data_IF_654777475208
#
_entry.id   IF_654777475208
#
_cell.length_a   1.000
_cell.length_b   1.000
_cell.length_c   1.000
_cell.angle_alpha   90.00
_cell.angle_beta   90.00
_cell.angle_gamma   90.00
#
_symmetry.space_group_name_H-M   'P 1'
#
loop_
_entity.id
_entity.type
_entity.pdbx_description
1 polymer ?
#
# COMPACT_ATOMS: atom_id res chain seq x y z
N UNK A 1 -34.43 27.88 17.90
CA UNK A 1 -33.90 26.52 17.62
C UNK A 1 -32.63 26.34 16.59
N UNK A 2 -31.29 26.17 17.23
CA UNK A 2 -30.19 26.18 16.19
C UNK A 2 -29.92 24.96 15.95
N UNK A 3 -30.10 24.96 14.47
CA UNK A 3 -30.09 24.08 13.82
C UNK A 3 -28.27 22.83 13.94
N UNK A 4 -28.07 21.62 14.18
CA UNK A 4 -27.37 21.13 14.68
C UNK A 4 -26.19 21.63 13.21
N UNK A 5 -25.09 22.11 12.78
CA UNK A 5 -24.33 21.99 12.04
C UNK A 5 -24.41 20.50 11.80
N UNK A 6 -24.54 19.54 10.72
CA UNK A 6 -23.65 17.96 11.15
C UNK A 6 -22.68 18.08 10.60
N UNK A 7 -21.59 17.64 11.56
CA UNK A 7 -20.40 17.30 11.96
C UNK A 7 -20.26 16.81 10.26
N UNK A 8 -19.62 17.16 8.98
CA UNK A 8 -19.31 17.12 7.96
C UNK A 8 -18.32 16.09 8.00
N UNK A 9 -17.93 15.37 8.14
CA UNK A 9 -17.19 13.77 7.74
C UNK A 9 -15.84 14.31 6.99
N UNK A 10 -14.69 14.90 7.46
CA UNK A 10 -13.50 15.04 6.51
C UNK A 10 -13.42 14.02 5.34
N UNK A 11 -13.16 14.97 4.19
CA UNK A 11 -13.09 14.05 2.98
C UNK A 11 -11.94 13.18 3.07
N UNK A 12 -11.98 12.16 2.22
CA UNK A 12 -11.07 10.98 2.37
C UNK A 12 -10.83 10.85 0.86
N UNK A 13 -9.81 10.24 0.50
CA UNK A 13 -8.90 10.15 -0.62
C UNK A 13 -8.30 8.88 -0.90
N UNK A 14 -8.24 7.63 -1.80
CA UNK A 14 -7.60 6.82 -1.84
C UNK A 14 -6.52 6.62 -2.87
N UNK A 15 -5.30 7.31 -2.12
CA UNK A 15 -3.89 7.17 -3.01
C UNK A 15 -3.49 5.94 -3.77
N UNK A 16 -3.01 5.87 -4.84
CA UNK A 16 -2.46 4.75 -5.42
C UNK A 16 -0.93 5.20 -5.94
N UNK A 17 -0.06 4.95 -5.56
CA UNK A 17 1.73 5.21 -5.87
C UNK A 17 1.80 3.62 -6.81
N UNK A 18 2.08 4.06 -7.78
CA UNK A 18 2.42 3.21 -8.67
C UNK A 18 3.93 3.69 -9.85
N UNK A 19 4.62 2.86 -10.10
CA UNK A 19 6.08 2.90 -10.83
C UNK A 19 6.17 1.72 -11.46
N UNK A 20 8.02 1.37 -12.18
CA UNK A 20 8.51 0.61 -12.44
C UNK A 20 8.52 -0.59 -11.43
N UNK A 21 7.45 -1.91 -11.48
CA UNK A 21 7.85 -2.99 -10.76
C UNK A 21 7.97 -4.51 -11.85
N UNK A 22 8.32 -5.64 -11.11
CA UNK A 22 8.45 -6.58 -11.55
C UNK A 22 9.92 -7.63 -10.97
N UNK A 23 10.30 -8.46 -11.67
CA UNK A 23 11.20 -9.42 -11.28
C UNK A 23 12.92 -8.08 -11.69
N UNK A 24 14.03 -8.78 -10.65
CA UNK A 24 15.41 -8.29 -11.21
C UNK A 24 15.63 -7.74 -12.47
N UNK A 25 15.16 -8.57 -13.64
CA UNK A 25 15.62 -8.30 -14.82
C UNK A 25 14.44 -7.37 -15.22
N UNK A 26 13.69 -6.92 -14.52
CA UNK A 26 12.73 -5.88 -15.58
C UNK A 26 13.04 -4.31 -14.80
N UNK A 27 13.15 -4.68 -13.56
CA UNK A 27 13.45 -3.39 -12.74
C UNK A 27 14.82 -3.27 -12.19
N UNK A 28 15.29 -3.90 -12.76
CA UNK A 28 17.24 -4.36 -12.17
C UNK A 28 17.20 -4.50 -10.46
N UNK A 29 17.83 -4.39 -10.06
CA UNK A 29 18.82 -4.22 -8.73
C UNK A 29 17.89 -3.28 -7.39
N UNK A 30 17.31 -2.38 -8.12
CA UNK A 30 17.05 -1.07 -6.99
C UNK A 30 15.85 -0.91 -7.26
N UNK A 31 14.42 -0.44 -6.48
CA UNK A 31 12.93 0.05 -7.37
C UNK A 31 13.06 1.39 -7.38
N UNK A 32 12.33 1.51 -8.21
CA UNK A 32 11.81 3.24 -8.25
C UNK A 32 12.10 4.01 -6.56
N UNK A 33 11.69 3.27 -5.73
CA UNK A 33 11.33 4.66 -4.61
C UNK A 33 9.98 3.93 -3.89
N UNK A 34 9.14 3.58 -4.77
CA UNK A 34 7.81 3.67 -4.04
C UNK A 34 7.67 3.36 -2.42
N UNK A 35 8.07 2.18 -2.03
CA UNK A 35 7.88 2.17 -0.58
C UNK A 35 8.22 2.79 0.16
N UNK A 36 9.51 3.35 -0.09
CA UNK A 36 10.11 4.55 0.85
C UNK A 36 9.42 5.58 0.93
N UNK A 37 8.83 6.16 -0.25
CA UNK A 37 8.23 7.69 -0.70
C UNK A 37 6.36 7.29 0.21
N UNK A 38 6.33 5.97 0.22
CA UNK A 38 5.06 5.35 0.68
C UNK A 38 5.12 5.48 2.58
N UNK A 39 6.38 4.72 2.58
CA UNK A 39 6.42 4.66 4.37
C UNK A 39 7.21 6.32 4.87
N UNK A 40 7.45 6.99 4.39
CA UNK A 40 7.94 8.25 4.45
C UNK A 40 6.32 9.29 5.12
N UNK A 41 5.86 9.32 3.61
CA UNK A 41 4.28 9.87 3.82
C UNK A 41 3.42 9.53 4.79
N UNK A 42 3.00 8.16 5.16
CA UNK A 42 2.63 7.89 6.10
C UNK A 42 2.66 7.79 7.35
N UNK A 43 4.43 7.64 8.10
CA UNK A 43 4.95 7.60 8.79
C UNK A 43 6.22 8.75 9.05
N UNK A 44 5.64 10.00 9.12
CA UNK A 44 6.97 11.10 8.50
C UNK A 44 8.55 10.73 9.88
N UNK A 45 8.06 10.53 11.13
CA UNK A 45 9.47 10.02 11.53
C UNK A 45 10.46 9.58 11.52
N UNK A 46 11.38 10.01 11.49
CA UNK A 46 12.76 9.16 11.39
C UNK A 46 12.99 7.88 11.89
N UNK A 47 12.72 7.54 13.33
CA UNK A 47 12.45 5.96 13.96
C UNK A 47 11.58 5.04 13.25
N UNK A 48 10.03 5.60 12.38
CA UNK A 48 9.88 4.68 11.87
C UNK A 48 9.59 4.71 10.47
N UNK A 49 10.99 4.92 9.85
CA UNK A 49 11.09 4.94 8.52
C UNK A 49 12.31 3.48 8.30
N UNK A 50 11.88 2.85 7.22
CA UNK A 50 12.73 1.79 6.99
C UNK A 50 13.22 1.76 5.24
N UNK A 51 14.58 1.93 5.17
CA UNK A 51 14.99 1.71 3.64
C UNK A 51 14.78 0.50 3.13
N UNK A 52 14.98 -0.46 3.60
CA UNK A 52 14.87 -1.21 3.22
C UNK A 52 13.55 -2.18 3.28
N UNK A 53 12.85 -2.34 1.86
CA UNK A 53 11.66 -3.03 1.56
C UNK A 53 11.11 -3.58 0.40
N UNK A 54 11.92 -5.22 1.07
CA UNK A 54 11.76 -5.99 -0.02
C UNK A 54 10.56 -6.49 -1.03
N UNK A 55 10.80 -6.95 -2.11
CA UNK A 55 9.54 -7.75 -2.69
C UNK A 55 9.62 -9.05 -3.06
N UNK A 56 10.79 -9.66 -2.77
CA UNK A 56 10.88 -10.79 -2.77
C UNK A 56 10.48 -11.91 -1.54
N UNK A 57 9.60 -12.68 -1.79
CA UNK A 57 8.51 -12.96 -0.16
C UNK A 57 8.75 -14.51 -0.31
N UNK A 58 8.53 -15.19 0.39
CA UNK A 58 8.20 -16.48 0.61
C UNK A 58 6.59 -16.51 0.14
N UNK A 59 6.00 -18.28 0.02
CA UNK A 59 5.02 -18.24 -0.36
C UNK A 59 3.69 -18.15 1.04
N UNK A 60 4.53 -18.19 2.35
CA UNK A 60 4.25 -17.91 3.43
C UNK A 60 3.48 -16.12 4.00
N UNK A 61 4.42 -15.51 3.40
CA UNK A 61 4.49 -14.08 3.46
C UNK A 61 3.72 -13.62 2.58
N UNK A 62 3.74 -14.15 1.68
CA UNK A 62 2.94 -13.49 0.32
C UNK A 62 1.48 -13.94 0.67
N UNK A 63 0.69 -15.11 1.27
CA UNK A 63 -0.45 -15.44 1.60
C UNK A 63 -0.84 -14.66 3.28
N UNK A 64 0.02 -13.94 3.50
CA UNK A 64 -0.33 -13.30 5.07
C UNK A 64 -0.88 -12.41 5.21
N UNK A 65 -2.10 -11.73 5.74
CA UNK A 65 -2.91 -10.57 5.78
C UNK A 65 -2.64 -8.99 5.16
N UNK A 66 -1.16 -9.33 5.59
CA UNK A 66 -0.68 -7.99 5.11
C UNK A 66 -0.88 -7.99 3.66
N UNK A 67 -0.14 -8.77 2.67
CA UNK A 67 -0.12 -8.81 1.61
C UNK A 67 -1.12 -9.65 0.87
N UNK A 68 -1.74 -10.55 1.70
CA UNK A 68 -3.17 -11.07 1.32
C UNK A 68 -3.15 -11.31 -0.12
N UNK A 69 -1.96 -12.17 -0.37
CA UNK A 69 -2.32 -12.44 -2.26
C UNK A 69 -2.39 -11.61 -2.72
N UNK A 70 -1.91 -10.51 -2.76
CA UNK A 70 -2.22 -9.36 -4.12
C UNK A 70 -0.33 -9.06 -3.89
N UNK A 71 -0.61 -8.11 -5.19
CA UNK A 71 0.80 -7.09 -5.53
C UNK A 71 0.48 -5.73 -5.39
N UNK A 72 -0.27 -5.59 -4.14
CA UNK A 72 -0.10 -4.11 -3.71
C UNK A 72 -0.25 -4.55 -1.61
N UNK A 73 0.34 -3.20 -1.71
CA UNK A 73 0.23 -2.88 0.00
C UNK A 73 -0.52 -2.05 0.33
N UNK A 74 -1.52 -1.82 1.38
CA UNK A 74 -1.74 -0.97 2.07
C UNK A 74 -1.43 0.17 3.05
N UNK A 75 -0.44 0.70 2.97
CA UNK A 75 0.56 1.51 3.64
C UNK A 75 -0.41 2.23 4.89
N UNK A 76 -1.41 2.49 4.72
CA UNK A 76 -2.65 3.09 6.04
C UNK A 76 -3.38 4.31 5.78
N UNK A 77 -3.60 5.41 6.75
CA UNK A 77 -4.73 6.30 6.51
C UNK A 77 -3.78 7.32 7.17
N UNK A 78 -3.73 8.55 6.64
CA UNK A 78 -2.77 9.59 7.09
C UNK A 78 -4.32 10.73 7.37
N UNK A 79 -4.12 11.61 8.35
CA UNK A 79 -4.64 12.78 8.18
C UNK A 79 -3.92 14.06 8.14
N UNK A 80 -4.03 15.20 7.17
CA UNK A 80 -3.57 16.23 6.90
C UNK A 80 -4.54 17.16 7.33
N UNK A 81 -3.98 18.55 7.59
CA UNK A 81 -4.92 20.11 7.68
C UNK A 81 -4.18 20.48 6.29
N UNK A 82 -5.64 20.97 5.38
CA UNK A 82 -5.04 21.52 4.08
C UNK A 82 -4.61 23.06 4.89
N UNK A 83 -3.43 23.46 4.01
CA UNK A 83 -3.29 24.48 4.32
C UNK A 83 -4.35 25.98 4.70
N UNK A 84 -5.61 26.19 4.29
CA UNK A 84 -6.63 26.76 4.05
C UNK A 84 -7.99 26.35 4.12
N UNK A 85 -7.93 25.19 4.60
CA UNK A 85 -8.98 23.92 4.23
C UNK A 85 -9.42 22.99 5.51
N UNK A 86 -10.58 22.12 5.45
CA UNK A 86 -10.80 21.32 6.79
C UNK A 86 -9.27 20.18 6.32
N UNK A 87 -9.43 19.24 7.68
CA UNK A 87 -8.49 17.96 7.74
C UNK A 87 -9.27 17.37 6.62
N UNK A 88 -8.39 16.72 6.00
CA UNK A 88 -8.31 15.48 5.33
C UNK A 88 -8.01 14.41 5.39
N UNK A 89 -8.42 13.24 5.07
CA UNK A 89 -7.85 11.96 5.42
C UNK A 89 -7.45 11.23 3.88
N UNK A 90 -6.23 10.75 3.69
CA UNK A 90 -5.85 9.68 2.93
C UNK A 90 -5.26 8.23 2.91
N UNK A 91 -6.03 7.19 2.20
CA UNK A 91 -5.70 6.09 2.16
C UNK A 91 -4.30 5.61 1.24
N UNK A 92 -3.37 5.19 1.97
CA UNK A 92 -2.04 5.12 0.62
C UNK A 92 -2.45 3.47 0.23
N UNK A 93 -2.20 3.28 -0.78
CA UNK A 93 -1.47 1.89 -1.48
C UNK A 93 -0.42 2.16 -2.54
N UNK A 94 0.39 1.12 -2.31
CA UNK A 94 1.37 0.94 -3.52
C UNK A 94 1.35 -0.16 -3.95
N UNK A 95 0.96 -0.20 -5.45
CA UNK A 95 0.73 -1.16 -6.78
C UNK A 95 2.29 -2.08 -6.98
N UNK A 96 2.45 -3.00 -6.59
CA UNK A 96 4.00 -3.31 -6.74
C UNK A 96 4.09 -4.69 -7.61
N UNK A 97 5.06 -5.77 -7.37
CA UNK A 97 5.09 -7.12 -8.05
C UNK A 97 6.39 -7.81 -6.86
N UNK A 98 5.35 -8.43 -5.79
CA UNK A 98 6.10 -9.36 -5.36
C UNK A 98 6.43 -10.93 -5.99
N UNK A 99 7.59 -11.49 -5.65
CA UNK A 99 8.35 -12.55 -6.58
C UNK A 99 8.58 -13.54 -5.28
N UNK A 100 8.38 -14.74 -6.12
CA UNK A 100 8.95 -15.86 -5.00
C UNK A 100 10.05 -16.21 -4.54
N UNK A 101 10.42 -16.46 -3.76
CA UNK A 101 12.40 -16.64 -2.87
C UNK A 101 12.57 -17.57 -3.56
N UNK A 102 11.89 -18.59 -3.71
CA UNK A 102 12.30 -20.08 -4.40
C UNK A 102 12.64 -19.94 -5.64
N UNK A 103 11.38 -19.59 -6.37
CA UNK A 103 11.06 -19.96 -8.12
C UNK A 103 12.01 -18.72 -8.81
N UNK A 104 11.88 -17.48 -8.16
CA UNK A 104 12.24 -15.95 -9.00
C UNK A 104 11.32 -15.27 -9.64
N UNK A 105 10.10 -16.18 -9.47
CA UNK A 105 8.95 -15.85 -10.89
C UNK A 105 8.03 -15.04 -10.00
N UNK A 106 7.28 -13.70 -10.18
CA UNK A 106 6.06 -12.83 -9.95
C UNK A 106 5.25 -14.45 -9.11
N UNK A 107 4.90 -14.26 -7.92
CA UNK A 107 4.23 -14.79 -6.81
C UNK A 107 2.72 -14.82 -7.93
N UNK A 108 1.75 -16.26 -7.49
CA UNK A 108 0.66 -15.77 -8.11
C UNK A 108 -0.68 -15.66 -7.70
N UNK A 109 -1.16 -14.31 -7.86
CA UNK A 109 -2.15 -13.47 -6.98
C UNK A 109 -3.63 -14.07 -7.84
N UNK A 110 -4.36 -13.29 -7.27
CA UNK A 110 -6.34 -13.45 -7.49
C UNK A 110 -6.26 -13.17 -8.75
N UNK A 111 -5.68 -11.99 -9.50
CA UNK A 111 -5.74 -11.35 -10.31
C UNK A 111 -4.65 -11.34 -11.34
N UNK A 112 -4.36 -12.58 -12.42
CA UNK A 112 -3.64 -12.78 -13.66
C UNK A 112 -3.29 -11.78 -14.63
N UNK A 113 -3.85 -10.38 -14.10
CA UNK A 113 -2.88 -9.39 -15.04
C UNK A 113 -1.45 -8.90 -14.95
N UNK A 114 -0.93 -8.50 -16.24
CA UNK A 114 0.22 -7.93 -16.29
C UNK A 114 0.37 -6.24 -15.35
N UNK A 115 1.69 -6.38 -14.76
CA UNK A 115 1.48 -5.25 -14.28
C UNK A 115 0.74 -3.73 -14.65
N UNK A 116 1.30 -3.25 -15.61
CA UNK A 116 0.34 -2.40 -16.02
C UNK A 116 -1.20 -2.01 -16.05
N UNK A 117 -1.60 -3.54 -16.66
CA UNK A 117 -2.94 -3.16 -16.08
C UNK A 117 -3.57 -3.21 -14.75
N UNK A 118 -3.08 -4.27 -13.97
CA UNK A 118 -3.53 -4.03 -12.50
C UNK A 118 -3.05 -2.91 -11.58
N UNK A 119 -1.78 -2.30 -11.90
CA UNK A 119 -1.38 -0.94 -11.41
C UNK A 119 -2.39 0.54 -12.34
N UNK A 120 -3.18 0.10 -13.01
CA UNK A 120 -3.88 1.16 -13.55
C UNK A 120 -5.34 0.86 -12.73
N UNK A 121 -5.76 -0.09 -12.41
CA UNK A 121 -6.70 -0.71 -11.38
C UNK A 121 -7.50 0.28 -10.57
N UNK A 122 -9.14 0.71 -10.68
CA UNK A 122 -9.23 1.57 -9.76
C UNK A 122 -10.26 1.73 -8.91
N UNK A 123 -10.55 -0.01 -8.77
CA UNK A 123 -11.06 -0.64 -8.07
C UNK A 123 -10.10 -1.67 -6.97
N UNK A 124 -9.73 -1.54 -5.61
CA UNK A 124 -9.38 -2.15 -5.25
C UNK A 124 -9.70 -3.22 -4.02
N UNK A 125 -10.06 -4.27 -4.07
CA UNK A 125 -10.63 -5.59 -3.14
C UNK A 125 -9.80 -6.48 -2.24
N UNK A 126 -9.81 -6.45 -0.96
CA UNK A 126 -8.93 -7.22 -0.76
C UNK A 126 -9.17 -7.27 1.20
N UNK A 127 -10.47 -8.22 0.79
CA UNK A 127 -10.88 -8.41 2.61
C UNK A 127 -10.03 -8.97 3.83
N UNK A 128 -10.26 -8.08 4.79
CA UNK A 128 -9.22 -8.21 6.53
C UNK A 128 -8.14 -7.95 5.71
N UNK A 129 -7.64 -6.86 4.83
CA UNK A 129 -6.22 -6.44 4.82
C UNK A 129 -5.45 -6.27 5.57
N UNK A 130 -4.25 -6.28 6.21
CA UNK A 130 -3.79 -5.56 7.28
C UNK A 130 -2.81 -4.31 6.74
N UNK A 131 -2.66 -3.39 7.20
CA UNK A 131 -1.81 -2.33 6.95
C UNK A 131 -0.29 -2.87 7.02
N UNK A 132 0.53 -2.49 6.31
CA UNK A 132 1.97 -2.43 6.17
C UNK A 132 2.77 -1.37 7.02
N UNK A 133 3.79 -2.21 7.64
CA UNK A 133 4.83 -1.43 8.20
C UNK A 133 6.03 -1.64 7.69
N UNK A 134 6.79 -2.74 7.59
CA UNK A 134 7.93 -3.26 7.22
C UNK A 134 8.05 -4.77 7.11
N UNK A 135 9.25 -5.43 6.34
CA UNK A 135 9.02 -6.73 5.95
C UNK A 135 9.37 -7.67 7.05
N UNK A 136 9.57 -7.15 8.62
CA UNK A 136 9.61 -7.31 9.55
C UNK A 136 8.44 -8.36 10.23
N UNK A 137 7.13 -7.77 9.60
CA UNK A 137 6.19 -7.76 9.94
C UNK A 137 5.50 -8.84 9.55
N UNK A 138 5.92 -9.44 8.39
CA UNK A 138 5.43 -10.28 7.97
C UNK A 138 5.88 -11.79 8.86
N UNK A 139 4.42 -12.17 9.03
CA UNK A 139 5.05 -13.71 10.06
C UNK A 139 4.95 -13.47 11.18
N UNK A 140 5.04 -12.24 11.58
CA UNK A 140 4.87 -11.97 12.88
C UNK A 140 4.05 -10.62 13.18
N UNK A 141 2.63 -10.89 12.22
CA UNK A 141 1.59 -9.83 12.16
C UNK A 141 1.52 -9.15 13.55
N UNK A 142 1.10 -9.83 14.57
CA UNK A 142 0.36 -9.70 15.87
C UNK A 142 1.38 -9.46 17.05
N UNK A 143 2.27 -9.11 16.32
CA UNK A 143 3.36 -8.08 17.18
C UNK A 143 3.50 -6.96 16.96
N UNK A 144 2.53 -6.31 15.88
CA UNK A 144 2.77 -4.87 15.02
C UNK A 144 0.77 -4.54 15.22
N UNK A 145 0.78 -3.32 15.20
CA UNK A 145 -0.99 -2.67 15.06
C UNK A 145 -1.24 -3.33 14.05
N UNK A 146 -2.88 -4.27 14.36
CA UNK A 146 -3.83 -4.62 13.43
C UNK A 146 -4.71 -3.72 12.98
N UNK A 147 -4.19 -2.45 12.01
CA UNK A 147 -5.43 -1.65 11.43
C UNK A 147 -5.70 -2.33 10.00
N UNK A 148 -6.71 -2.72 9.69
CA UNK A 148 -7.80 -3.37 8.08
C UNK A 148 -7.65 -1.78 7.76
N UNK A 149 -7.67 -2.61 6.00
CA UNK A 149 -7.74 -1.83 5.22
C UNK A 149 -9.58 -1.32 4.90
N UNK A 150 -9.85 -0.11 5.25
CA UNK A 150 -11.60 0.53 5.31
C UNK A 150 -12.52 -1.01 4.37
N UNK A 151 -13.36 -1.36 5.07
CA UNK A 151 -14.23 -1.99 4.34
C UNK A 151 -13.92 -3.45 3.34
N UNK A 152 -12.28 -3.52 3.35
CA UNK A 152 -11.97 -4.70 2.56
C UNK A 152 -11.97 -4.27 0.93
N UNK A 153 -11.94 -3.06 0.97
CA UNK A 153 -12.06 -2.24 -0.36
C UNK A 153 -11.82 -0.92 -0.85
N UNK A 154 -11.00 -0.63 -1.94
CA UNK A 154 -11.13 0.85 -1.84
C UNK A 154 -11.41 0.99 -3.11
N UNK A 155 -12.08 2.12 -3.48
CA UNK A 155 -12.22 2.87 -4.76
C UNK A 155 -11.04 4.19 -5.19
N UNK A 156 -10.15 3.94 -6.29
CA UNK A 156 -9.21 5.05 -6.45
C UNK A 156 -9.66 6.41 -6.63
N UNK A 157 -9.13 7.28 -6.16
CA UNK A 157 -9.17 9.05 -6.22
C UNK A 157 -8.06 9.47 -7.21
N UNK A 158 -7.00 8.70 -7.04
CA UNK A 158 -5.76 9.48 -7.70
C UNK A 158 -4.52 8.53 -7.84
N UNK A 159 -3.85 8.24 -8.75
CA UNK A 159 -2.56 8.27 -8.87
C UNK A 159 -0.99 8.92 -9.08
N UNK A 160 0.04 8.53 -7.92
CA UNK A 160 0.89 8.92 -8.01
C UNK A 160 1.92 8.44 -8.86
N UNK A 161 2.40 8.92 -10.23
CA UNK A 161 3.63 8.10 -10.65
C UNK A 161 4.58 8.23 -10.06
N UNK A 162 5.73 7.24 -10.20
CA UNK A 162 7.09 7.29 -9.18
C UNK A 162 8.00 6.97 -10.70
N UNK A 163 8.87 7.89 -10.81
CA UNK A 163 9.91 7.55 -11.94
C UNK A 163 11.38 7.87 -11.26
N UNK A 164 11.96 7.56 -11.46
CA UNK A 164 13.51 7.45 -11.27
C UNK A 164 14.55 7.79 -12.70
#
# INVERSE_FOLDING_TARGET
MMAKKQDARAPTYNLVVVGLSGTEKEKGQCGVGKSCLCNRFVRPSADDFHLDHTSVLSTSDFGGRVVNNDHFLFWGEVGRALEEGPECRMHVVEQTEFIDDQTFQPHRSTALQPYIKRAAATKLASAEKLMYFCTDQLGLEQDFEQKQMPEGKLQVDGFLLVWM
#
